data_IF_282396552563
#
_entry.id   IF_282396552563
#
_cell.length_a   1.000
_cell.length_b   1.000
_cell.length_c   1.000
_cell.angle_alpha   90.00
_cell.angle_beta   90.00
_cell.angle_gamma   90.00
#
_symmetry.space_group_name_H-M   'P 1'
#
loop_
_entity.id
_entity.type
_entity.pdbx_description
1 polymer ?
#
# COMPACT_ATOMS: atom_id res chain seq x y z
N UNK A 1 -10.33 -4.69 -4.37
CA UNK A 1 -9.60 -3.04 -4.32
C UNK A 1 -10.65 -2.23 -5.34
N UNK A 2 -10.58 -2.49 -6.60
CA UNK A 2 -11.20 -1.23 -7.66
C UNK A 2 -12.31 -0.54 -7.53
N UNK A 3 -13.62 -1.91 -6.74
CA UNK A 3 -14.74 -1.35 -6.44
C UNK A 3 -14.58 -0.60 -5.03
N UNK A 4 -13.72 -0.83 -3.96
CA UNK A 4 -13.65 0.45 -3.13
C UNK A 4 -12.88 1.58 -3.17
N UNK A 5 -11.88 1.81 -4.16
CA UNK A 5 -11.26 2.78 -4.68
C UNK A 5 -12.68 3.61 -5.27
N UNK A 6 -13.27 2.91 -6.39
CA UNK A 6 -14.19 3.42 -6.71
C UNK A 6 -15.37 4.26 -6.26
N UNK A 7 -16.04 3.78 -5.37
CA UNK A 7 -16.90 4.23 -4.52
C UNK A 7 -16.20 5.28 -3.53
N UNK A 8 -15.04 5.31 -3.31
CA UNK A 8 -13.88 6.85 -2.52
C UNK A 8 -14.28 7.90 -3.55
N UNK A 9 -13.74 7.64 -4.65
CA UNK A 9 -13.50 8.50 -5.30
C UNK A 9 -15.40 8.86 -6.59
N UNK A 10 -16.42 8.76 -6.23
CA UNK A 10 -17.59 8.96 -6.76
C UNK A 10 -18.20 10.64 -6.19
N UNK A 11 -17.20 10.75 -4.94
CA UNK A 11 -18.41 12.07 -4.65
C UNK A 11 -17.50 13.27 -4.66
N UNK A 12 -15.85 13.43 -5.26
CA UNK A 12 -14.85 14.68 -6.03
C UNK A 12 -14.48 13.97 -6.83
N UNK A 13 -13.53 15.22 -7.68
CA UNK A 13 -12.45 14.87 -8.47
C UNK A 13 -11.69 14.74 -7.13
N UNK A 14 -10.62 13.45 -7.48
CA UNK A 14 -9.81 12.85 -6.40
C UNK A 14 -8.40 12.67 -7.07
N UNK A 15 -7.58 13.11 -6.18
CA UNK A 15 -5.89 12.70 -6.76
C UNK A 15 -5.49 11.00 -6.15
N UNK A 16 -5.25 10.47 -7.14
CA UNK A 16 -4.71 8.90 -7.19
C UNK A 16 -2.95 8.89 -6.90
N UNK A 17 -2.54 8.65 -6.07
CA UNK A 17 -0.92 7.54 -5.93
C UNK A 17 -1.12 6.37 -6.32
N UNK A 18 -0.47 5.66 -7.24
CA UNK A 18 -0.60 4.30 -7.30
C UNK A 18 0.74 3.89 -7.10
N UNK A 19 1.03 2.92 -6.46
CA UNK A 19 2.65 2.45 -6.45
C UNK A 19 2.27 1.12 -6.30
N UNK A 20 2.99 0.30 -7.53
CA UNK A 20 2.72 -1.13 -7.72
C UNK A 20 4.16 -1.52 -8.15
N UNK A 21 4.17 -3.18 -8.13
CA UNK A 21 5.20 -4.32 -8.37
C UNK A 21 4.72 -4.64 -9.69
N UNK A 22 4.92 -4.87 -10.77
CA UNK A 22 4.64 -5.39 -12.19
C UNK A 22 3.95 -6.40 -12.63
N UNK A 23 3.44 -7.61 -11.24
CA UNK A 23 3.11 -8.57 -11.76
C UNK A 23 1.56 -8.49 -11.92
N UNK A 24 1.19 -7.17 -10.95
CA UNK A 24 -0.34 -6.93 -10.69
C UNK A 24 -0.64 -6.03 -11.97
N UNK A 25 -0.53 -5.93 -13.10
CA UNK A 25 -0.71 -5.42 -14.28
C UNK A 25 -1.92 -4.80 -14.73
N UNK A 26 -2.75 -4.25 -13.48
CA UNK A 26 -3.99 -3.55 -14.38
C UNK A 26 -4.23 -2.78 -13.72
N UNK A 27 -4.03 -1.21 -14.16
CA UNK A 27 -3.71 0.22 -13.75
C UNK A 27 -5.52 0.40 -13.14
N UNK A 28 -5.85 1.28 -12.32
CA UNK A 28 -7.25 1.06 -12.02
C UNK A 28 -7.89 2.07 -13.28
N UNK A 29 -7.00 2.92 -14.03
CA UNK A 29 -7.87 3.34 -14.83
C UNK A 29 -8.02 2.56 -16.16
N UNK A 30 -8.32 1.33 -16.50
CA UNK A 30 -8.22 0.61 -17.55
C UNK A 30 -9.94 0.18 -16.82
N UNK A 31 -10.39 0.26 -15.38
CA UNK A 31 -11.36 -0.08 -15.25
C UNK A 31 -12.38 0.74 -15.20
N UNK A 32 -13.38 0.80 -16.16
CA UNK A 32 -14.47 2.20 -16.52
C UNK A 32 -15.72 2.91 -15.50
N UNK A 33 -15.17 1.90 -14.41
CA UNK A 33 -16.02 2.52 -13.23
C UNK A 33 -15.22 3.15 -12.26
N UNK A 34 -13.76 3.26 -12.43
CA UNK A 34 -13.15 4.61 -11.74
C UNK A 34 -12.46 5.70 -12.32
N UNK A 35 -13.19 5.76 -13.61
CA UNK A 35 -13.00 7.19 -13.98
C UNK A 35 -13.66 8.51 -13.50
N UNK A 36 -12.58 9.24 -13.47
CA UNK A 36 -12.86 10.41 -12.90
C UNK A 36 -11.69 10.88 -12.05
N UNK A 37 -10.23 10.42 -11.57
CA UNK A 37 -9.37 11.14 -10.87
C UNK A 37 -8.94 12.41 -11.63
N UNK A 38 -9.18 13.63 -11.25
CA UNK A 38 -8.51 14.80 -11.16
C UNK A 38 -6.97 14.65 -11.58
N UNK A 39 -6.25 13.59 -10.86
CA UNK A 39 -4.65 12.96 -11.18
C UNK A 39 -4.38 11.91 -10.91
N UNK A 40 -4.10 11.14 -11.38
CA UNK A 40 -3.20 9.81 -11.36
C UNK A 40 -1.88 9.67 -11.45
N UNK A 41 -1.23 9.41 -10.87
CA UNK A 41 0.30 9.13 -10.62
C UNK A 41 0.29 8.08 -10.30
N UNK A 42 1.01 7.28 -11.01
CA UNK A 42 1.31 5.73 -11.31
C UNK A 42 3.06 5.45 -10.87
N UNK A 43 3.37 4.72 -10.34
CA UNK A 43 4.99 4.33 -9.80
C UNK A 43 5.42 3.02 -9.86
N UNK A 44 6.03 2.84 -10.50
CA UNK A 44 6.19 1.20 -10.81
C UNK A 44 7.86 0.56 -10.30
N UNK A 45 8.01 -0.10 -9.51
CA UNK A 45 9.48 -0.68 -9.97
C UNK A 45 9.46 -1.82 -9.89
N UNK A 46 10.03 -2.66 -10.64
CA UNK A 46 10.33 -4.20 -11.10
C UNK A 46 11.26 -3.80 -12.93
N UNK A 47 11.45 -5.32 -13.46
CA UNK A 47 12.21 -4.79 -14.35
C UNK A 47 11.19 -5.32 -15.72
N UNK A 48 9.84 -5.77 -15.54
CA UNK A 48 9.14 -6.31 -16.97
C UNK A 48 8.06 -5.32 -16.78
N UNK A 49 7.93 -3.75 -16.91
CA UNK A 49 6.84 -3.40 -16.97
C UNK A 49 6.48 -3.34 -18.42
N UNK A 50 4.72 -3.58 -18.54
CA UNK A 50 4.02 -3.04 -19.43
C UNK A 50 3.92 -1.82 -19.69
N UNK A 51 4.29 -0.67 -20.52
CA UNK A 51 3.50 0.49 -20.91
C UNK A 51 1.86 0.88 -21.18
N UNK A 52 1.21 1.42 -20.83
CA UNK A 52 0.31 2.20 -20.70
C UNK A 52 0.16 3.44 -21.32
N UNK A 53 -0.43 3.83 -22.40
CA UNK A 53 -0.50 4.80 -22.94
C UNK A 53 -0.81 5.74 -22.58
N UNK A 54 -1.98 6.02 -21.96
CA UNK A 54 -3.28 6.96 -21.09
C UNK A 54 -2.83 7.12 -19.74
N UNK A 55 -1.94 6.45 -19.26
CA UNK A 55 -1.24 7.02 -17.99
C UNK A 55 -0.23 7.29 -17.73
N UNK A 56 0.21 8.59 -16.89
CA UNK A 56 1.87 9.10 -16.54
C UNK A 56 1.96 7.78 -15.94
N UNK A 57 3.07 6.79 -16.25
CA UNK A 57 3.53 5.78 -15.30
C UNK A 57 5.46 6.03 -15.76
N UNK A 58 5.77 6.20 -14.50
CA UNK A 58 7.35 6.03 -14.37
C UNK A 58 7.79 4.75 -13.74
N UNK A 59 8.84 4.16 -14.21
CA UNK A 59 9.61 3.56 -13.92
C UNK A 59 10.66 3.22 -13.03
N UNK A 60 10.51 2.54 -11.95
CA UNK A 60 12.28 2.63 -11.15
C UNK A 60 12.75 1.28 -11.12
N UNK A 61 14.26 1.12 -11.29
CA UNK A 61 14.95 -0.11 -11.03
C UNK A 61 14.57 -1.11 -9.81
N UNK A 62 14.46 -0.12 -8.57
CA UNK A 62 14.44 -0.38 -7.39
C UNK A 62 13.37 0.87 -6.67
N UNK A 63 13.07 0.13 -5.33
CA UNK A 63 12.08 1.33 -4.19
C UNK A 63 12.82 1.94 -3.69
N UNK A 64 14.13 2.14 -4.05
CA UNK A 64 14.99 3.41 -3.24
C UNK A 64 14.88 4.43 -4.19
N UNK A 65 14.96 4.30 -5.34
CA UNK A 65 14.83 5.21 -6.10
C UNK A 65 13.45 5.65 -6.19
N UNK A 66 12.49 4.43 -6.32
CA UNK A 66 10.70 5.11 -6.41
C UNK A 66 10.62 6.18 -4.88
N UNK A 67 11.36 5.91 -4.25
CA UNK A 67 10.97 6.54 -2.94
C UNK A 67 11.89 8.36 -2.77
N UNK A 68 13.00 7.71 -3.38
CA UNK A 68 13.59 8.80 -3.44
C UNK A 68 12.64 10.12 -4.64
N UNK A 69 12.14 9.56 -5.72
CA UNK A 69 11.77 10.18 -6.57
C UNK A 69 9.68 10.82 -6.33
N UNK A 70 9.25 9.65 -5.15
CA UNK A 70 8.36 10.25 -4.70
C UNK A 70 7.90 11.55 -3.24
N UNK A 71 9.74 11.43 -2.90
CA UNK A 71 9.80 12.09 -2.09
C UNK A 71 10.19 13.49 -2.35
N UNK A 72 10.57 13.84 -3.72
CA UNK A 72 10.87 14.85 -4.34
C UNK A 72 9.83 15.61 -5.08
N UNK A 73 8.66 15.00 -4.77
CA UNK A 73 7.97 15.22 -5.34
C UNK A 73 6.86 16.36 -4.33
N UNK A 74 6.35 17.67 -4.67
CA UNK A 74 5.53 18.26 -4.37
C UNK A 74 4.02 18.22 -4.21
N UNK A 75 3.59 16.76 -5.29
CA UNK A 75 2.37 16.40 -5.03
C UNK A 75 1.77 15.65 -4.61
N UNK A 76 0.38 15.93 -3.79
CA UNK A 76 -0.07 15.60 -2.66
C UNK A 76 -1.38 15.16 -3.11
N UNK A 77 -1.88 13.60 -2.88
CA UNK A 77 -3.44 13.10 -2.99
C UNK A 77 -4.26 12.67 -2.03
N UNK A 78 -5.49 12.26 -2.54
CA UNK A 78 -6.62 11.77 -1.91
C UNK A 78 -6.70 10.63 -1.20
N UNK A 79 -6.23 9.68 -1.89
CA UNK A 79 -6.32 8.22 -2.06
C UNK A 79 -4.51 7.91 -2.71
N UNK A 80 -4.02 7.17 -1.65
CA UNK A 80 -3.28 5.87 -2.54
C UNK A 80 -3.99 4.73 -2.35
N UNK A 81 -3.33 4.02 -3.37
CA UNK A 81 -3.11 2.82 -3.51
C UNK A 81 -1.98 1.70 -3.66
N UNK A 82 -1.33 0.88 -2.77
CA UNK A 82 0.18 0.22 -2.58
C UNK A 82 -0.02 -1.37 -3.03
N UNK A 83 0.73 -1.62 -3.83
CA UNK A 83 0.57 -2.76 -4.20
C UNK A 83 2.56 -3.07 -4.02
N UNK A 84 2.71 -3.20 -2.97
CA UNK A 84 4.70 -3.26 -3.03
C UNK A 84 5.23 -4.80 -3.16
N UNK A 85 6.24 -4.65 -3.82
CA UNK A 85 7.37 -5.79 -4.27
C UNK A 85 7.13 -6.84 -2.35
N UNK A 86 6.48 -7.92 -2.04
CA UNK A 86 5.83 -8.41 -0.80
C UNK A 86 6.99 -8.95 -0.16
N UNK A 87 7.91 -7.73 0.60
CA UNK A 87 8.51 -7.77 1.80
C UNK A 87 8.53 -6.61 2.44
N UNK A 88 8.69 -6.90 3.45
CA UNK A 88 8.76 -6.03 4.94
C UNK A 88 9.34 -4.62 4.30
N UNK A 89 10.18 -4.85 4.26
CA UNK A 89 11.26 -3.80 4.27
C UNK A 89 10.91 -2.42 2.72
N UNK A 90 10.07 -3.31 1.94
CA UNK A 90 9.58 -2.50 0.81
C UNK A 90 8.25 -1.92 0.93
N UNK A 91 7.58 -2.69 2.13
CA UNK A 91 6.48 -2.43 2.32
C UNK A 91 6.22 -1.83 3.26
N UNK A 92 7.23 -1.21 4.22
CA UNK A 92 7.24 -0.60 4.98
C UNK A 92 7.84 1.09 4.71
N UNK A 93 9.09 0.92 3.67
CA UNK A 93 9.21 1.99 3.02
C UNK A 93 8.00 2.83 2.17
N UNK A 94 7.85 2.11 1.45
CA UNK A 94 6.19 2.46 0.55
C UNK A 94 5.17 3.25 1.35
N UNK A 95 4.99 2.40 2.59
CA UNK A 95 4.15 2.70 3.38
C UNK A 95 4.44 4.26 3.82
N UNK A 96 5.50 4.57 4.79
CA UNK A 96 5.96 5.43 4.82
C UNK A 96 6.12 6.69 3.54
N UNK A 97 6.52 6.55 2.71
CA UNK A 97 6.37 7.91 1.49
C UNK A 97 4.94 8.18 1.13
N UNK A 98 3.93 7.01 1.29
CA UNK A 98 2.75 7.54 1.16
C UNK A 98 1.75 8.08 2.04
N UNK A 99 2.50 7.77 3.05
CA UNK A 99 1.93 8.75 4.55
C UNK A 99 2.33 9.88 4.13
N UNK A 100 3.44 10.26 3.98
CA UNK A 100 4.05 11.40 3.57
C UNK A 100 3.62 12.31 2.70
N UNK A 101 3.00 11.82 1.35
CA UNK A 101 2.18 12.52 0.30
C UNK A 101 0.47 12.82 0.22
N UNK A 102 0.60 11.76 1.10
CA UNK A 102 -1.32 12.21 1.49
C UNK A 102 -1.56 12.79 1.97
N UNK A 103 -2.79 14.08 1.86
CA UNK A 103 -3.66 15.00 2.59
C UNK A 103 -4.12 14.71 3.76
N UNK A 104 -4.17 15.44 4.13
CA UNK A 104 -5.34 15.32 5.74
C UNK A 104 -6.69 14.73 5.48
N UNK A 105 -7.26 13.76 5.69
CA UNK A 105 -8.54 13.08 5.56
C UNK A 105 -8.23 12.28 4.35
N UNK A 106 -6.94 12.03 3.92
CA UNK A 106 -6.85 11.04 2.50
C UNK A 106 -7.04 9.76 3.02
N UNK A 107 -6.95 9.01 2.31
CA UNK A 107 -7.16 7.24 2.29
C UNK A 107 -6.01 6.54 1.78
N UNK A 108 -5.17 5.59 2.49
CA UNK A 108 -4.71 4.67 1.97
C UNK A 108 -5.30 3.41 2.52
N UNK A 109 -4.80 2.83 1.03
CA UNK A 109 -4.96 1.23 0.74
C UNK A 109 -4.28 0.04 0.64
N UNK A 110 -3.62 -0.20 0.99
CA UNK A 110 -2.48 -1.65 0.99
C UNK A 110 -3.06 -2.71 0.83
N UNK A 111 -2.49 -3.33 -0.52
CA UNK A 111 -2.93 -4.60 -0.78
C UNK A 111 -1.98 -5.62 -0.08
N UNK A 112 -2.78 -6.92 0.17
CA UNK A 112 -1.69 -8.29 0.58
C UNK A 112 -1.84 -8.16 1.73
N UNK A 113 -2.84 -7.41 2.53
CA UNK A 113 -2.75 -7.66 3.84
C UNK A 113 -3.13 -8.58 4.80
N UNK A 114 -4.02 -9.57 4.05
CA UNK A 114 -4.67 -10.39 4.69
C UNK A 114 -4.85 -12.18 4.23
N UNK A 115 -4.05 -12.20 3.51
CA UNK A 115 -3.61 -13.91 2.60
C UNK A 115 -3.99 -14.96 3.47
N UNK A 116 -5.07 -15.74 2.92
CA UNK A 116 -5.60 -16.69 3.70
C UNK A 116 -4.60 -17.87 3.70
N UNK A 117 -4.44 -18.21 2.72
CA UNK A 117 -3.33 -19.77 2.14
C UNK A 117 -1.68 -19.59 2.48
N UNK A 118 -1.46 -20.53 3.37
CA UNK A 118 -0.35 -20.42 4.01
C UNK A 118 1.01 -20.57 2.79
N UNK A 119 0.71 -20.90 1.58
CA UNK A 119 1.64 -20.73 0.76
C UNK A 119 1.51 -19.26 -0.34
N UNK A 120 0.67 -19.12 0.00
CA UNK A 120 0.95 -16.98 -0.62
C UNK A 120 1.54 -16.33 0.43
N UNK A 121 1.13 -16.72 1.57
CA UNK A 121 2.98 -16.15 2.43
C UNK A 121 3.91 -16.27 2.51
N UNK A 122 4.59 -17.35 1.71
CA UNK A 122 5.95 -17.63 1.74
C UNK A 122 6.84 -16.84 1.29
N UNK A 123 8.18 -16.04 2.49
CA UNK A 123 9.32 -15.38 2.03
C UNK A 123 9.82 -15.43 0.98
N UNK A 124 9.55 -16.65 -0.01
CA UNK A 124 10.24 -16.52 -1.84
C UNK A 124 8.52 -16.32 -2.66
N UNK A 125 9.39 -15.64 -3.94
CA UNK A 125 8.76 -15.67 -4.54
C UNK A 125 8.87 -16.90 -5.21
N UNK A 126 7.86 -17.47 -5.76
CA UNK A 126 7.49 -18.50 -6.93
C UNK A 126 8.34 -18.20 -8.07
N UNK A 127 9.00 -19.72 -8.23
CA UNK A 127 9.64 -19.98 -9.67
C UNK A 127 9.00 -19.50 -10.90
N UNK A 128 7.54 -19.74 -10.79
CA UNK A 128 7.13 -19.70 -12.01
C UNK A 128 5.87 -18.55 -12.09
N UNK A 129 5.76 -17.62 -12.60
CA UNK A 129 5.07 -16.58 -12.51
C UNK A 129 3.97 -16.83 -14.20
N UNK A 130 2.52 -16.36 -13.80
CA UNK A 130 2.04 -15.57 -12.79
C UNK A 130 1.30 -16.55 -11.71
N UNK A 131 2.32 -17.23 -10.75
CA UNK A 131 1.65 -17.70 -9.39
C UNK A 131 1.30 -16.30 -8.72
N UNK A 132 0.23 -16.58 -7.73
CA UNK A 132 -0.62 -15.51 -7.36
C UNK A 132 0.20 -15.90 -5.62
N UNK A 133 1.26 -14.77 -5.48
CA UNK A 133 1.91 -14.23 -4.35
C UNK A 133 1.61 -13.29 -3.48
N UNK A 134 1.85 -13.12 -2.09
CA UNK A 134 1.51 -12.18 -0.77
C UNK A 134 2.89 -11.66 -0.43
N UNK A 135 3.71 -13.04 -0.24
CA UNK A 135 5.05 -12.72 0.57
C UNK A 135 4.73 -12.32 2.49
N UNK A 136 5.35 -10.84 2.26
CA UNK A 136 5.45 -10.37 4.01
C UNK A 136 4.98 -9.41 4.01
N UNK A 137 4.03 -8.61 2.94
CA UNK A 137 3.22 -7.41 2.88
C UNK A 137 2.71 -7.53 4.15
N UNK A 138 1.77 -8.72 4.47
CA UNK A 138 0.87 -8.73 5.98
C UNK A 138 1.65 -8.49 6.58
N UNK A 139 2.86 -8.93 6.94
CA UNK A 139 3.70 -8.90 8.21
C UNK A 139 3.57 -7.02 8.63
N UNK A 140 4.30 -6.55 7.19
CA UNK A 140 4.55 -4.87 7.58
C UNK A 140 2.90 -4.35 7.80
N UNK A 141 1.98 -4.46 7.38
CA UNK A 141 0.76 -4.16 7.68
C UNK A 141 0.48 -4.43 9.15
N UNK A 142 0.52 -6.11 10.12
CA UNK A 142 0.73 -6.76 11.01
C UNK A 142 0.95 -5.57 11.78
N UNK A 143 2.29 -5.02 12.03
CA UNK A 143 3.63 -4.76 12.85
C UNK A 143 3.02 -3.40 12.50
N UNK A 144 2.72 -2.23 11.84
CA UNK A 144 2.28 -1.11 12.00
C UNK A 144 0.99 -1.42 12.75
N UNK A 145 -0.16 -1.97 12.38
CA UNK A 145 -1.47 -1.79 12.82
C UNK A 145 -1.49 -2.00 14.12
N UNK A 146 -0.72 -3.23 14.88
CA UNK A 146 -0.58 -3.59 16.18
C UNK A 146 0.23 -2.79 17.19
N UNK A 147 0.93 -1.43 16.61
CA UNK A 147 1.36 -0.48 17.27
C UNK A 147 0.80 1.35 17.02
N UNK A 148 -0.55 1.20 16.07
CA UNK A 148 -1.07 2.11 16.13
C UNK A 148 -2.25 1.83 17.23
N UNK A 149 -2.30 2.97 17.57
CA UNK A 149 -3.36 3.66 18.83
C UNK A 149 -4.72 3.46 18.45
N UNK A 150 -5.58 3.63 19.22
CA UNK A 150 -6.98 3.54 19.39
C UNK A 150 -7.84 5.08 18.64
N UNK A 151 -6.52 6.04 18.61
CA UNK A 151 -7.22 7.12 17.92
C UNK A 151 -6.71 7.04 16.51
N UNK A 152 -6.09 6.21 16.13
CA UNK A 152 -6.22 5.90 14.19
C UNK A 152 -7.42 5.20 13.81
N UNK A 153 -8.04 5.63 12.31
CA UNK A 153 -8.93 5.09 12.05
C UNK A 153 -8.20 3.94 10.72
N UNK A 154 -8.62 2.87 11.08
CA UNK A 154 -8.38 1.70 10.07
C UNK A 154 -8.79 0.25 10.36
N UNK A 155 -8.35 -0.59 9.10
CA UNK A 155 -8.84 -1.57 9.19
C UNK A 155 -8.75 -2.60 8.08
N UNK A 156 -8.55 -3.98 8.30
CA UNK A 156 -8.47 -4.81 7.07
C UNK A 156 -9.55 -5.31 6.49
N UNK A 157 -9.70 -5.16 5.43
CA UNK A 157 -11.02 -5.89 4.67
C UNK A 157 -10.65 -7.55 4.18
N UNK A 158 -11.78 -8.44 4.12
CA UNK A 158 -11.02 -9.76 4.14
C UNK A 158 -11.34 -9.75 2.55
N UNK A 159 -10.81 -9.09 2.05
CA UNK A 159 -11.25 -9.40 0.56
C UNK A 159 -9.60 -9.37 -0.77
N UNK A 160 -9.50 -10.09 -1.88
CA UNK A 160 -8.68 -9.70 -2.65
C UNK A 160 -7.05 -9.79 -2.06
N UNK A 161 -7.25 -10.75 -1.10
CA UNK A 161 -5.86 -11.28 -0.49
C UNK A 161 -6.03 -9.88 0.79
N UNK A 162 -6.57 -9.50 1.03
CA UNK A 162 -6.86 -8.45 2.56
C UNK A 162 -5.83 -7.42 2.11
N UNK A 163 -7.37 -6.07 1.79
CA UNK A 163 -6.96 -4.86 2.06
C UNK A 163 -6.98 -3.87 3.06
N UNK A 164 -5.83 -3.28 3.56
CA UNK A 164 -5.43 -2.90 4.64
C UNK A 164 -6.04 -0.99 4.15
N UNK A 165 -6.70 -0.56 5.47
CA UNK A 165 -6.98 0.84 4.84
C UNK A 165 -6.80 1.04 6.25
N UNK A 166 -6.52 2.88 6.00
CA UNK A 166 -5.93 3.51 6.77
C UNK A 166 -6.84 4.74 6.70
N UNK A 167 -7.21 5.55 7.58
CA UNK A 167 -7.62 7.12 7.34
C UNK A 167 -6.35 7.43 7.65
N UNK A 168 -6.11 8.86 7.17
CA UNK A 168 -5.11 9.86 7.51
C UNK A 168 -5.65 10.53 8.39
N UNK A 169 -5.56 11.09 9.08
CA UNK A 169 -5.93 11.88 10.38
C UNK A 169 -5.55 13.30 9.91
N UNK A 170 -6.62 14.21 10.32
CA UNK A 170 -6.65 15.73 9.90
C UNK A 170 -5.66 16.05 10.68
N UNK A 171 -5.19 15.94 11.69
CA UNK A 171 -4.32 16.72 12.66
C UNK A 171 -2.74 16.35 12.07
N UNK A 172 -2.11 17.52 12.41
CA UNK A 172 -1.37 17.56 11.46
C UNK A 172 0.21 16.44 12.95
N UNK A 173 -0.56 16.88 13.92
CA UNK A 173 0.60 15.76 14.83
C UNK A 173 0.43 14.67 14.94
N UNK A 174 -0.65 13.95 14.52
CA UNK A 174 -1.09 12.84 14.33
C UNK A 174 -0.29 12.02 13.19
N UNK A 175 -0.92 12.69 12.30
CA UNK A 175 0.18 12.45 10.52
C UNK A 175 1.92 12.55 11.38
N UNK A 176 2.13 13.47 11.81
CA UNK A 176 3.78 13.28 12.29
C UNK A 176 4.05 11.95 12.94
N UNK A 177 3.00 11.58 14.03
CA UNK A 177 3.26 10.20 14.94
C UNK A 177 3.38 8.96 13.80
N UNK A 178 2.46 8.89 12.99
CA UNK A 178 2.21 7.78 12.17
C UNK A 178 3.87 7.76 11.36
N UNK A 179 4.09 8.82 10.47
CA UNK A 179 5.57 8.84 10.02
C UNK A 179 6.51 8.35 11.14
N UNK A 180 6.81 9.17 11.92
CA UNK A 180 7.44 8.53 13.41
C UNK A 180 7.44 6.91 13.76
N UNK A 181 6.36 6.59 13.81
CA UNK A 181 5.58 5.07 13.69
C UNK A 181 6.58 4.56 12.67
N UNK A 182 6.23 4.32 11.64
CA UNK A 182 6.61 3.63 9.85
C UNK A 182 8.25 3.47 10.01
N UNK A 183 9.09 4.73 10.66
CA UNK A 183 10.26 4.95 10.30
C UNK A 183 11.11 4.48 11.26
N UNK A 184 9.92 3.90 13.14
CA UNK A 184 10.65 3.55 13.71
C UNK A 184 10.70 2.32 13.58
N UNK A 185 9.39 1.06 12.77
CA UNK A 185 9.16 0.22 12.90
C UNK A 185 10.45 -0.36 11.40
N UNK A 186 10.66 0.42 10.66
CA UNK A 186 11.64 0.29 9.63
C UNK A 186 13.06 0.16 9.66
N UNK A 187 13.54 0.86 10.98
CA UNK A 187 14.47 0.58 11.55
C UNK A 187 14.88 -0.58 12.04
N UNK A 188 13.54 -0.97 13.22
CA UNK A 188 13.49 -1.91 14.36
C UNK A 188 13.71 -3.38 13.20
N UNK A 189 13.01 -3.45 12.14
CA UNK A 189 13.04 -4.51 11.55
C UNK A 189 14.59 -4.93 10.91
N UNK A 190 14.74 -3.55 10.32
CA UNK A 190 16.20 -3.83 9.47
C UNK A 190 17.20 -4.52 10.55
N UNK A 191 17.32 -4.00 11.80
CA UNK A 191 18.72 -4.51 12.81
C UNK A 191 17.79 -5.57 13.60
N UNK A 192 16.93 -6.39 12.77
CA UNK A 192 16.19 -7.79 13.71
C UNK A 192 15.82 -7.86 15.00
N UNK A 193 15.43 -6.38 15.37
CA UNK A 193 14.99 -6.27 16.65
C UNK A 193 13.23 -6.32 16.95
N UNK A 194 12.22 -6.56 15.72
CA UNK A 194 11.20 -6.67 15.64
C UNK A 194 11.21 -8.56 15.37
N UNK A 195 10.21 -9.10 16.03
CA UNK A 195 9.79 -10.44 15.82
C UNK A 195 8.53 -10.07 14.31
N UNK A 196 8.76 -11.21 13.83
CA UNK A 196 7.84 -11.88 12.88
C UNK A 196 6.13 -12.15 13.48
N UNK A 197 5.15 -11.23 13.27
CA UNK A 197 4.09 -11.33 14.04
C UNK A 197 3.60 -12.65 13.79
N UNK A 198 2.50 -13.56 14.35
CA UNK A 198 1.91 -14.46 14.15
C UNK A 198 1.09 -14.58 13.15
N UNK A 199 0.87 -15.30 12.44
CA UNK A 199 -0.37 -15.15 11.40
C UNK A 199 -1.84 -15.62 12.09
N UNK A 200 -2.91 -14.29 11.73
CA UNK A 200 -4.34 -15.04 12.46
C UNK A 200 -4.94 -15.03 11.57
N UNK A 201 -5.77 -15.61 11.20
CA UNK A 201 -7.58 -15.52 10.55
C UNK A 201 -8.23 -14.74 10.71
N UNK A 202 -8.28 -14.31 12.26
CA UNK A 202 -9.32 -12.95 12.48
C UNK A 202 -8.71 -12.02 13.49
N UNK A 203 -7.78 -11.47 12.97
CA UNK A 203 -6.85 -10.04 13.01
C UNK A 203 -7.84 -9.31 13.92
N UNK A 204 -7.89 -8.46 14.94
CA UNK A 204 -8.02 -7.39 14.90
C UNK A 204 -8.61 -5.95 13.97
N UNK A 205 -10.35 -5.84 14.12
CA UNK A 205 -10.73 -4.88 13.05
C UNK A 205 -10.54 -5.78 11.06
N UNK A 206 -10.52 -6.99 11.54
CA UNK A 206 -11.07 -7.37 10.28
C UNK A 206 -12.57 -7.54 9.66
N UNK A 207 -12.98 -6.93 8.30
CA UNK A 207 -14.03 -6.70 8.08
C UNK A 207 -14.43 -7.93 7.24
N UNK A 208 -15.29 -8.80 7.02
CA UNK A 208 -15.72 -9.15 6.13
C UNK A 208 -16.61 -8.63 5.05
N UNK A 209 -16.49 -8.84 3.86
CA UNK A 209 -17.45 -8.35 2.80
C UNK A 209 -18.16 -9.61 2.33
#
# INVERSE_FOLDING_TARGET
AETFVGNISKSKACSLLEIACTFTGWPFSQNTQIRGFAQHSRYIYAPDVQEHPSIQQTEFPDVHELISRVKTSTATFDIAYLDPWHKVEDSLQILEVAISTLRAGATLIMHDCHPQDAELRSTSAPEIFPQAWCGSTWVAWSLFTRSLSDEFSWMTIDADYGLGVLKIPESKSQRRQLLRLVRSLSKQWASGNLPRPEWSASPEHLHLV
#
